data_IF_641618213603
#
_entry.id   IF_641618213603
#
_cell.length_a   1.000
_cell.length_b   1.000
_cell.length_c   1.000
_cell.angle_alpha   90.00
_cell.angle_beta   90.00
_cell.angle_gamma   90.00
#
_symmetry.space_group_name_H-M   'P 1'
#
loop_
_entity.id
_entity.type
_entity.pdbx_description
1 polymer ?
#
# COMPACT_ATOMS: atom_id res chain seq x y z
N UNK A 1 35.56 -19.99 -17.66
CA UNK A 1 34.07 -20.37 -16.47
C UNK A 1 35.15 -20.06 -15.41
N UNK A 2 36.05 -21.58 -15.09
CA UNK A 2 36.77 -21.72 -13.62
C UNK A 2 37.26 -20.34 -13.20
N UNK A 3 37.75 -19.67 -13.92
CA UNK A 3 38.46 -19.01 -13.80
C UNK A 3 37.58 -17.89 -13.18
N UNK A 4 35.77 -17.25 -13.82
CA UNK A 4 35.70 -16.60 -13.33
C UNK A 4 34.88 -16.78 -11.89
N UNK A 5 34.58 -18.03 -11.92
CA UNK A 5 34.08 -18.28 -10.33
C UNK A 5 35.31 -18.54 -9.08
N UNK A 6 36.36 -18.36 -9.60
CA UNK A 6 37.68 -18.46 -8.62
C UNK A 6 37.82 -16.90 -8.40
N UNK A 7 37.83 -16.19 -9.10
CA UNK A 7 37.61 -14.39 -9.09
C UNK A 7 36.39 -14.18 -8.05
N UNK A 8 35.24 -14.87 -8.17
CA UNK A 8 34.18 -14.30 -8.00
C UNK A 8 34.10 -14.70 -6.31
N UNK A 9 34.75 -15.87 -6.06
CA UNK A 9 35.01 -16.29 -4.46
C UNK A 9 36.24 -15.77 -3.79
N UNK A 10 36.66 -14.66 -4.35
CA UNK A 10 37.68 -13.93 -3.69
C UNK A 10 37.32 -12.42 -3.63
N UNK A 11 35.74 -12.50 -4.24
CA UNK A 11 35.58 -10.91 -3.86
C UNK A 11 36.03 -10.16 -5.38
N UNK A 12 36.67 -10.16 -6.21
CA UNK A 12 37.15 -9.95 -7.39
C UNK A 12 36.18 -9.73 -8.40
N UNK A 13 35.16 -8.98 -8.43
CA UNK A 13 34.18 -8.90 -9.17
C UNK A 13 34.45 -8.67 -10.80
N UNK A 14 35.48 -7.73 -10.79
CA UNK A 14 35.36 -7.03 -12.26
C UNK A 14 36.05 -8.25 -13.34
N UNK A 15 36.99 -9.35 -12.56
CA UNK A 15 37.62 -9.98 -13.38
C UNK A 15 37.04 -11.48 -13.31
N UNK A 16 36.05 -11.13 -12.31
CA UNK A 16 34.86 -12.41 -12.44
C UNK A 16 33.92 -12.52 -13.51
N UNK A 17 33.75 -11.23 -14.21
CA UNK A 17 32.78 -10.44 -14.99
C UNK A 17 33.35 -10.80 -15.98
N UNK A 18 34.60 -9.89 -16.41
CA UNK A 18 35.14 -10.29 -17.61
C UNK A 18 35.33 -11.84 -18.43
N UNK A 19 35.75 -12.84 -17.73
CA UNK A 19 35.55 -14.18 -17.65
C UNK A 19 34.32 -14.64 -17.64
N UNK A 20 33.01 -14.46 -17.16
CA UNK A 20 31.98 -14.97 -17.73
C UNK A 20 31.79 -14.17 -18.74
N UNK A 21 32.01 -13.29 -19.16
CA UNK A 21 31.41 -12.75 -20.41
C UNK A 21 32.05 -13.39 -21.77
N UNK A 22 33.37 -13.61 -21.65
CA UNK A 22 34.37 -14.60 -22.25
C UNK A 22 33.50 -15.71 -22.32
N UNK A 23 33.01 -16.59 -21.90
CA UNK A 23 32.59 -18.27 -21.34
C UNK A 23 30.92 -18.35 -22.06
N UNK A 24 30.18 -16.57 -21.95
CA UNK A 24 29.29 -16.27 -22.54
C UNK A 24 29.26 -16.45 -23.84
N UNK A 25 30.47 -15.80 -24.30
CA UNK A 25 30.61 -15.55 -25.51
C UNK A 25 30.94 -16.52 -26.71
N UNK A 26 31.77 -17.70 -25.88
CA UNK A 26 32.36 -18.92 -26.85
C UNK A 26 31.07 -20.10 -26.84
N UNK A 27 29.99 -19.59 -25.69
CA UNK A 27 29.49 -20.86 -25.59
C UNK A 27 28.72 -20.87 -27.18
N UNK A 28 28.41 -22.28 -27.45
CA UNK A 28 27.68 -23.00 -28.72
C UNK A 28 26.03 -22.38 -28.54
N UNK A 29 25.83 -23.16 -27.59
CA UNK A 29 24.33 -22.80 -26.87
C UNK A 29 24.38 -21.57 -25.56
N UNK A 30 23.31 -20.94 -25.62
CA UNK A 30 22.81 -20.04 -24.37
C UNK A 30 23.07 -21.07 -23.50
N UNK A 31 24.16 -20.74 -22.52
CA UNK A 31 23.97 -21.55 -20.88
C UNK A 31 23.28 -20.59 -19.93
N UNK A 32 21.94 -20.58 -19.28
CA UNK A 32 21.20 -20.02 -18.10
C UNK A 32 22.33 -19.60 -17.09
N UNK A 33 22.80 -20.70 -16.46
CA UNK A 33 23.10 -20.59 -15.26
C UNK A 33 24.78 -19.37 -15.58
N UNK A 34 25.16 -19.27 -16.06
CA UNK A 34 25.93 -18.54 -16.94
C UNK A 34 25.63 -17.09 -16.81
N UNK A 35 24.26 -16.82 -17.86
CA UNK A 35 23.94 -15.60 -18.02
C UNK A 35 23.14 -14.90 -16.85
N UNK A 36 22.50 -16.21 -15.79
CA UNK A 36 22.50 -15.61 -14.40
C UNK A 36 23.52 -15.08 -13.46
N UNK A 37 24.48 -15.36 -13.67
CA UNK A 37 25.62 -14.85 -13.16
C UNK A 37 26.28 -13.64 -13.41
N UNK A 38 26.65 -13.61 -15.01
CA UNK A 38 26.98 -12.65 -15.56
C UNK A 38 26.01 -11.74 -15.13
N UNK A 39 24.61 -11.77 -14.89
CA UNK A 39 24.01 -10.94 -14.42
C UNK A 39 23.94 -10.09 -13.52
N UNK A 40 23.93 -11.32 -12.31
CA UNK A 40 23.87 -10.94 -10.80
C UNK A 40 25.63 -10.13 -10.50
N UNK A 41 27.08 -9.87 -11.54
CA UNK A 41 28.19 -9.75 -11.79
C UNK A 41 27.86 -8.17 -11.89
N UNK A 42 26.80 -8.03 -13.14
CA UNK A 42 26.55 -6.94 -14.07
C UNK A 42 26.09 -5.53 -12.89
N UNK A 43 24.85 -6.39 -12.25
CA UNK A 43 24.13 -5.50 -10.98
C UNK A 43 25.31 -5.42 -10.08
N UNK A 44 25.91 -5.96 -9.79
CA UNK A 44 27.38 -5.84 -8.40
C UNK A 44 27.89 -4.92 -8.94
N UNK A 45 28.55 -4.39 -10.18
CA UNK A 45 29.52 -3.88 -10.70
C UNK A 45 28.77 -2.29 -10.84
N UNK A 46 27.62 -2.43 -10.67
CA UNK A 46 26.89 -0.83 -11.49
C UNK A 46 26.52 -1.01 -12.58
N UNK A 47 26.77 -2.20 -13.91
CA UNK A 47 26.89 -1.81 -15.24
C UNK A 47 25.35 -1.99 -15.44
N UNK A 48 24.72 -1.19 -15.64
CA UNK A 48 23.31 -1.46 -15.71
C UNK A 48 22.88 -1.62 -17.23
N UNK A 49 23.91 -0.83 -17.91
CA UNK A 49 23.88 -1.45 -19.35
C UNK A 49 23.71 -2.93 -19.87
N UNK A 50 24.85 -3.65 -19.62
CA UNK A 50 25.27 -5.09 -19.59
C UNK A 50 23.72 -5.63 -18.63
N UNK A 51 23.56 -5.31 -17.64
CA UNK A 51 22.59 -6.19 -16.57
C UNK A 51 21.11 -6.24 -17.40
N UNK A 52 20.62 -5.20 -18.55
CA UNK A 52 19.78 -4.84 -18.79
C UNK A 52 19.70 -6.02 -20.24
N UNK A 53 21.10 -5.69 -20.91
CA UNK A 53 20.68 -6.87 -21.98
C UNK A 53 20.74 -8.38 -21.46
N UNK A 54 21.66 -8.92 -20.09
CA UNK A 54 21.71 -10.07 -19.75
C UNK A 54 20.44 -10.62 -18.78
N UNK A 55 19.42 -9.56 -18.30
CA UNK A 55 17.98 -9.60 -17.82
C UNK A 55 17.37 -10.27 -18.73
N UNK A 56 17.01 -8.85 -20.03
CA UNK A 56 16.24 -9.38 -21.05
C UNK A 56 16.05 -10.87 -21.03
N UNK A 57 17.29 -11.25 -21.87
CA UNK A 57 18.12 -12.46 -22.21
C UNK A 57 17.82 -13.63 -21.30
N UNK A 58 17.23 -13.31 -20.27
CA UNK A 58 16.81 -14.51 -19.65
C UNK A 58 15.35 -14.72 -19.03
N UNK A 59 14.70 -13.66 -19.18
CA UNK A 59 13.49 -13.12 -19.50
C UNK A 59 12.51 -13.72 -20.52
N UNK A 60 13.54 -13.83 -21.84
CA UNK A 60 13.27 -14.58 -23.21
C UNK A 60 13.89 -16.12 -23.63
N UNK A 61 14.92 -16.32 -22.34
CA UNK A 61 15.04 -17.95 -22.37
C UNK A 61 13.84 -18.80 -21.34
N UNK A 62 13.45 -17.69 -20.09
CA UNK A 62 12.72 -18.65 -19.08
C UNK A 62 11.82 -17.34 -18.73
N UNK A 63 10.96 -17.37 -19.49
CA UNK A 63 9.72 -16.23 -19.13
C UNK A 63 9.23 -16.37 -18.06
N UNK A 64 8.95 -17.70 -17.29
CA UNK A 64 8.09 -18.52 -16.42
C UNK A 64 8.88 -18.58 -15.05
N UNK A 65 10.26 -17.70 -14.97
CA UNK A 65 10.85 -18.05 -13.91
C UNK A 65 11.00 -16.45 -13.24
N UNK A 66 10.06 -16.73 -11.95
CA UNK A 66 9.52 -15.32 -11.17
C UNK A 66 11.27 -14.80 -10.66
N UNK A 67 12.13 -15.18 -10.53
CA UNK A 67 13.28 -14.41 -9.93
C UNK A 67 13.75 -13.50 -11.17
N UNK A 68 13.59 -14.10 -12.30
CA UNK A 68 14.07 -12.56 -13.58
C UNK A 68 13.27 -11.39 -13.54
N UNK A 69 11.79 -11.92 -13.52
CA UNK A 69 10.90 -10.56 -13.39
C UNK A 69 11.48 -9.59 -12.31
N UNK A 70 11.39 -10.16 -10.79
CA UNK A 70 12.01 -9.53 -9.74
C UNK A 70 13.47 -8.49 -9.70
N UNK A 71 14.20 -9.45 -10.38
CA UNK A 71 15.76 -9.25 -11.12
C UNK A 71 15.71 -7.98 -12.30
N UNK A 72 14.65 -8.22 -12.76
CA UNK A 72 14.89 -6.89 -14.12
C UNK A 72 13.83 -5.67 -13.08
N UNK A 73 12.44 -5.83 -13.03
CA UNK A 73 12.45 -4.86 -11.93
C UNK A 73 13.20 -4.35 -11.29
N UNK A 74 13.80 -4.94 -10.25
CA UNK A 74 14.95 -4.16 -9.67
C UNK A 74 16.02 -3.48 -10.68
N UNK A 75 16.52 -3.92 -11.10
CA UNK A 75 18.05 -3.04 -12.11
C UNK A 75 16.53 -2.10 -12.86
N UNK A 76 15.47 -2.12 -13.22
CA UNK A 76 14.77 -1.10 -14.28
C UNK A 76 14.73 0.47 -12.63
N UNK A 77 14.41 -0.31 -11.37
CA UNK A 77 14.40 0.92 -10.21
C UNK A 77 15.57 1.36 -10.36
N UNK A 78 16.95 0.48 -10.14
CA UNK A 78 18.33 0.91 -10.26
C UNK A 78 18.64 2.35 -11.75
N UNK A 79 17.93 1.99 -12.58
CA UNK A 79 18.08 3.10 -13.68
C UNK A 79 17.25 3.99 -13.67
N UNK A 80 16.51 4.07 -12.13
CA UNK A 80 15.23 5.35 -12.15
C UNK A 80 14.38 5.41 -13.22
N UNK A 81 13.73 4.45 -13.76
CA UNK A 81 13.27 3.86 -15.00
C UNK A 81 12.01 3.29 -14.09
N UNK A 82 11.31 3.99 -13.50
CA UNK A 82 10.38 3.71 -12.29
C UNK A 82 9.11 2.85 -13.38
N UNK A 83 8.32 3.48 -14.16
CA UNK A 83 7.88 3.31 -15.26
C UNK A 83 8.02 1.71 -16.08
N UNK A 84 9.27 1.30 -16.27
CA UNK A 84 9.64 -0.06 -16.79
C UNK A 84 9.56 -0.98 -15.27
N UNK A 85 10.30 -0.61 -14.36
CA UNK A 85 10.10 -1.53 -13.25
C UNK A 85 8.76 -1.60 -12.89
N UNK A 86 8.07 -0.84 -13.04
CA UNK A 86 6.87 -0.99 -12.68
C UNK A 86 6.30 -2.31 -13.88
N UNK A 87 5.97 -1.75 -15.22
CA UNK A 87 6.07 -3.09 -15.97
C UNK A 87 6.80 -4.64 -16.06
N UNK A 88 7.61 -4.59 -15.71
CA UNK A 88 8.35 -5.69 -15.44
C UNK A 88 7.55 -6.89 -13.74
N UNK A 89 6.92 -5.95 -12.74
CA UNK A 89 6.24 -6.53 -11.92
C UNK A 89 4.82 -6.45 -12.72
N UNK A 90 4.17 -6.22 -13.24
CA UNK A 90 3.07 -6.07 -13.71
C UNK A 90 2.82 -7.32 -14.54
N UNK A 91 4.47 -7.74 -15.32
CA UNK A 91 3.99 -8.58 -16.48
C UNK A 91 4.86 -9.92 -15.75
N UNK A 92 5.21 -10.51 -14.80
CA UNK A 92 5.50 -11.10 -13.50
C UNK A 92 4.01 -11.17 -12.80
N UNK A 93 3.58 -10.33 -12.17
CA UNK A 93 2.10 -10.82 -11.53
C UNK A 93 1.11 -11.34 -12.24
N UNK A 94 0.95 -11.28 -13.65
CA UNK A 94 0.13 -11.23 -15.07
C UNK A 94 0.52 -13.24 -15.68
N UNK A 95 2.17 -13.15 -15.30
CA UNK A 95 2.63 -14.88 -15.80
C UNK A 95 2.40 -15.47 -14.24
N UNK A 96 1.84 -14.78 -13.30
CA UNK A 96 1.98 -16.02 -11.73
C UNK A 96 3.20 -15.95 -11.65
N UNK A 97 4.13 -15.02 -11.32
CA UNK A 97 5.84 -15.36 -10.59
C UNK A 97 5.87 -14.63 -9.51
N UNK A 98 4.78 -13.87 -9.31
CA UNK A 98 5.21 -12.83 -8.07
C UNK A 98 4.60 -13.74 -6.66
N UNK A 99 5.52 -14.32 -5.49
CA UNK A 99 5.30 -14.88 -4.89
C UNK A 99 5.54 -14.39 -3.38
N UNK A 100 5.89 -13.16 -3.53
CA UNK A 100 6.36 -12.54 -1.73
C UNK A 100 5.42 -11.08 -1.56
N UNK A 101 5.22 -10.98 -0.39
CA UNK A 101 3.89 -10.16 0.09
C UNK A 101 4.68 -8.82 -0.51
N UNK A 102 6.12 -8.33 -0.73
CA UNK A 102 6.85 -7.26 -0.58
C UNK A 102 6.48 -7.10 -2.65
N UNK A 103 6.48 -8.04 -2.99
CA UNK A 103 5.95 -7.94 -4.43
C UNK A 103 5.16 -7.49 -4.97
N UNK A 104 3.91 -8.27 -3.97
CA UNK A 104 2.37 -7.43 -4.82
C UNK A 104 2.30 -6.30 -3.87
N UNK A 105 2.48 -5.86 -2.66
CA UNK A 105 2.26 -4.79 -1.52
C UNK A 105 3.24 -3.20 -3.16
N UNK A 106 4.53 -3.96 -3.35
CA UNK A 106 5.37 -2.75 -4.01
C UNK A 106 4.13 -2.67 -5.60
N UNK A 107 3.75 -3.52 -6.23
CA UNK A 107 2.78 -3.72 -7.35
C UNK A 107 1.49 -2.37 -7.22
N UNK A 108 0.75 -2.67 -5.85
CA UNK A 108 -0.75 -2.20 -5.34
C UNK A 108 0.19 -0.65 -5.33
N UNK A 109 0.85 -0.28 -4.13
CA UNK A 109 1.36 0.93 -4.23
C UNK A 109 1.74 1.50 -5.31
N UNK A 110 2.20 0.69 -6.74
CA UNK A 110 2.67 1.57 -7.80
C UNK A 110 1.62 1.92 -8.70
N UNK A 111 0.41 1.34 -8.61
CA UNK A 111 -1.05 1.51 -8.99
C UNK A 111 -1.45 2.29 -8.78
N UNK A 112 -1.47 2.84 -7.09
CA UNK A 112 -2.27 4.07 -6.52
C UNK A 112 -1.27 5.05 -6.74
N UNK A 113 0.20 5.39 -6.95
CA UNK A 113 0.88 6.45 -7.40
C UNK A 113 0.36 6.55 -8.83
N UNK A 114 0.19 5.44 -10.07
CA UNK A 114 -0.20 6.27 -11.14
C UNK A 114 -1.65 6.22 -11.24
N UNK A 115 -2.71 6.51 -9.84
CA UNK A 115 -4.26 6.70 -9.78
C UNK A 115 -4.81 5.56 -10.77
N UNK A 116 -4.17 4.33 -10.34
CA UNK A 116 -4.78 2.97 -10.61
C UNK A 116 -5.99 2.80 -9.91
N UNK A 117 -6.46 2.80 -8.60
CA UNK A 117 -6.73 1.98 -7.58
C UNK A 117 -7.39 1.19 -7.46
N UNK A 118 -8.41 1.10 -8.82
CA UNK A 118 -8.74 -0.77 -8.93
C UNK A 118 -8.15 -1.83 -9.29
N UNK A 119 -6.62 -1.45 -10.05
CA UNK A 119 -5.59 -2.74 -10.24
C UNK A 119 -5.17 -2.38 -8.97
N UNK A 120 -4.75 -1.85 -7.87
CA UNK A 120 -4.08 -1.70 -6.78
C UNK A 120 -5.55 -2.50 -5.73
N UNK A 121 -6.58 -2.71 -5.73
CA UNK A 121 -7.83 -3.55 -5.13
C UNK A 121 -7.27 -4.93 -5.52
N UNK A 122 -7.42 -5.42 -7.16
CA UNK A 122 -7.01 -6.48 -7.58
C UNK A 122 -6.08 -7.27 -6.94
N UNK A 123 -4.85 -6.91 -6.98
CA UNK A 123 -3.55 -7.01 -6.76
C UNK A 123 -3.71 -7.59 -5.23
N UNK A 124 -3.91 -6.62 -4.01
CA UNK A 124 -3.82 -6.83 -3.00
C UNK A 124 -4.88 -8.05 -2.25
N UNK A 125 -6.20 -7.81 -3.18
CA UNK A 125 -7.42 -9.00 -3.02
C UNK A 125 -6.82 -10.47 -3.15
N UNK A 126 -6.19 -10.36 -4.63
CA UNK A 126 -5.51 -11.89 -4.86
C UNK A 126 -4.18 -12.45 -4.15
N UNK A 127 -3.71 -11.54 -3.63
CA UNK A 127 -2.77 -11.49 -2.88
C UNK A 127 -2.92 -12.44 -1.28
N UNK A 128 -4.07 -11.57 -0.81
CA UNK A 128 -4.75 -11.90 0.42
C UNK A 128 -5.71 -13.55 -0.38
N UNK A 129 -6.45 -13.68 -1.39
CA UNK A 129 -6.42 -15.03 -1.46
C UNK A 129 -5.71 -16.30 -1.83
N UNK A 130 -4.55 -15.47 -2.30
CA UNK A 130 -3.37 -16.59 -2.39
C UNK A 130 -2.55 -16.75 -1.08
N UNK A 131 -3.39 -16.06 0.00
CA UNK A 131 -2.33 -16.71 1.44
C UNK A 131 -0.94 -15.95 1.25
N UNK A 132 -0.32 -14.90 0.43
CA UNK A 132 0.64 -14.37 0.09
C UNK A 132 1.10 -13.18 0.92
N UNK A 133 -0.32 -12.36 0.83
CA UNK A 133 -0.60 -10.68 1.45
C UNK A 133 -1.24 -11.40 2.89
N UNK A 134 -0.76 -10.75 4.03
CA UNK A 134 -1.37 -10.85 5.41
C UNK A 134 -2.66 -10.00 5.41
N UNK A 135 -3.58 -10.42 6.57
CA UNK A 135 -4.30 -9.39 6.39
C UNK A 135 -3.82 -8.37 8.13
N UNK A 136 -2.79 -8.36 7.73
CA UNK A 136 -2.62 -7.56 9.35
C UNK A 136 -2.89 -5.91 8.85
N UNK A 137 -2.56 -5.16 9.89
CA UNK A 137 -3.27 -3.82 10.05
C UNK A 137 -2.89 -2.29 8.80
N UNK A 138 -0.92 -2.54 8.17
CA UNK A 138 -0.91 -1.98 7.29
C UNK A 138 -1.59 -2.59 5.86
N UNK A 139 -1.83 -3.65 5.93
CA UNK A 139 -1.89 -4.30 4.62
C UNK A 139 -3.66 -4.18 4.22
N UNK A 140 -4.65 -3.76 5.34
CA UNK A 140 -5.49 -3.44 5.29
C UNK A 140 -5.74 -1.78 5.60
N UNK A 141 -4.95 -0.66 5.99
CA UNK A 141 -4.61 -0.21 5.95
C UNK A 141 -4.66 0.70 4.50
N UNK A 142 -4.01 -0.18 3.73
CA UNK A 142 -3.83 -0.01 2.20
C UNK A 142 -4.73 -0.53 1.37
N UNK A 143 -5.37 -1.64 1.34
CA UNK A 143 -6.64 -1.96 0.90
C UNK A 143 -7.50 -0.94 0.96
N UNK A 144 -7.18 -0.56 2.04
CA UNK A 144 -8.88 0.45 2.57
C UNK A 144 -8.84 1.74 1.60
N UNK A 145 -7.81 2.27 1.72
CA UNK A 145 -6.82 3.37 0.75
C UNK A 145 -7.53 3.46 -0.63
N UNK A 146 -6.93 2.32 -1.41
CA UNK A 146 -7.08 1.96 -2.10
C UNK A 146 -8.73 1.72 -2.81
N UNK A 147 -10.00 1.53 -2.15
CA UNK A 147 -10.92 1.48 -1.72
C UNK A 147 -11.54 2.73 -1.95
N UNK A 148 -11.10 3.86 -1.14
CA UNK A 148 -10.96 4.98 -0.69
C UNK A 148 -10.72 5.95 -2.08
N UNK A 149 -9.82 5.62 -2.62
CA UNK A 149 -9.19 6.33 -3.86
C UNK A 149 -10.21 6.20 -5.37
N UNK A 150 -10.82 4.89 -5.29
CA UNK A 150 -11.69 4.55 -6.28
C UNK A 150 -12.71 5.32 -5.79
N UNK A 151 -13.32 5.77 -4.79
CA UNK A 151 -14.61 6.10 -4.93
C UNK A 151 -15.56 4.71 -3.96
N UNK A 152 -14.92 3.92 -3.85
CA UNK A 152 -16.32 2.89 -3.18
C UNK A 152 -15.78 3.21 -1.77
N UNK A 153 -16.66 3.88 -0.98
CA UNK A 153 -16.58 3.92 0.21
C UNK A 153 -16.85 2.54 1.27
N UNK A 154 -18.13 2.20 0.47
CA UNK A 154 -18.69 1.14 1.42
C UNK A 154 -17.63 0.51 1.88
N UNK A 155 -16.85 -0.62 0.90
CA UNK A 155 -15.85 -1.32 0.85
C UNK A 155 -14.76 -1.14 1.42
N UNK A 156 -14.39 0.50 1.07
CA UNK A 156 -13.43 1.43 2.38
C UNK A 156 -13.70 0.77 3.47
N UNK A 157 -14.88 1.14 4.43
CA UNK A 157 -14.71 1.36 5.90
C UNK A 157 -15.02 0.02 5.87
N UNK A 158 -16.01 -0.92 5.20
CA UNK A 158 -15.96 -2.61 5.74
C UNK A 158 -14.13 -2.99 5.81
N UNK A 159 -13.48 -2.60 5.33
CA UNK A 159 -11.71 -3.34 5.48
C UNK A 159 -10.75 -2.43 6.30
N UNK A 160 -11.55 -0.99 6.59
CA UNK A 160 -10.87 0.22 7.71
C UNK A 160 -11.45 -0.65 9.15
N UNK A 161 -12.96 -0.95 9.03
CA UNK A 161 -13.12 -1.94 10.31
C UNK A 161 -12.64 -3.34 10.67
N UNK A 162 -12.22 -3.68 9.22
CA UNK A 162 -10.93 -4.87 9.99
C UNK A 162 -9.92 -4.59 10.42
N UNK A 163 -9.55 -3.49 10.04
CA UNK A 163 -7.56 -3.01 10.13
C UNK A 163 -8.59 -2.45 12.31
N UNK A 164 -9.18 -1.56 12.41
CA UNK A 164 -9.35 -1.26 13.37
C UNK A 164 -9.68 -2.51 14.62
N UNK A 165 -10.31 -3.14 14.45
CA UNK A 165 -10.30 -4.22 15.22
C UNK A 165 -8.66 -4.69 15.71
N UNK A 166 -7.67 -5.06 14.79
CA UNK A 166 -6.69 -5.68 15.20
C UNK A 166 -5.36 -4.33 15.49
N UNK A 167 -5.60 -3.23 15.68
CA UNK A 167 -4.74 -2.21 15.59
C UNK A 167 -5.07 -1.77 17.22
N UNK A 168 -4.42 -0.69 17.74
CA UNK A 168 -4.56 0.29 18.80
C UNK A 168 -4.54 1.30 18.43
N UNK A 169 -4.11 1.66 17.09
CA UNK A 169 -3.99 3.38 16.73
C UNK A 169 -4.75 3.98 16.71
N UNK A 170 -5.43 4.89 17.66
CA UNK A 170 -5.98 6.31 17.70
C UNK A 170 -6.23 6.54 16.69
N UNK A 171 -5.75 7.03 15.96
CA UNK A 171 -5.80 7.66 14.37
C UNK A 171 -6.69 7.01 13.55
N UNK A 172 -5.95 5.58 13.99
CA UNK A 172 -6.95 4.91 12.84
C UNK A 172 -8.64 4.74 13.03
N UNK A 173 -9.01 5.12 14.40
CA UNK A 173 -10.13 5.05 14.94
C UNK A 173 -11.21 6.32 14.74
N UNK A 174 -10.31 7.59 14.41
CA UNK A 174 -10.58 8.98 13.86
C UNK A 174 -11.48 9.03 12.80
N UNK A 175 -10.31 8.11 12.08
CA UNK A 175 -10.52 8.33 10.55
C UNK A 175 -11.72 7.12 9.81
N UNK A 176 -11.75 5.88 10.92
CA UNK A 176 -12.89 5.44 10.60
C UNK A 176 -14.46 6.30 10.94
N UNK A 177 -14.45 6.54 11.78
CA UNK A 177 -15.50 7.81 12.49
C UNK A 177 -16.05 8.40 11.35
N UNK A 178 -14.88 9.72 10.91
CA UNK A 178 -14.86 10.19 9.77
C UNK A 178 -15.71 9.64 8.63
N UNK A 179 -15.17 8.65 8.00
CA UNK A 179 -15.79 8.06 6.84
C UNK A 179 -16.95 7.63 6.85
N UNK A 180 -17.06 7.13 7.93
CA UNK A 180 -18.58 6.27 8.71
C UNK A 180 -19.40 7.37 8.77
N UNK A 181 -18.56 9.22 9.24
CA UNK A 181 -20.22 10.10 9.06
C UNK A 181 -19.99 10.74 7.83
N UNK A 182 -19.04 10.26 6.74
CA UNK A 182 -19.24 11.09 5.46
C UNK A 182 -20.34 10.20 4.44
N UNK A 183 -20.61 8.86 5.03
CA UNK A 183 -21.24 8.05 4.49
C UNK A 183 -22.44 7.48 5.33
N UNK A 184 -22.87 8.35 6.74
CA UNK A 184 -24.16 8.85 6.79
C UNK A 184 -24.51 7.33 7.73
N UNK A 185 -23.25 6.78 8.41
CA UNK A 185 -22.76 5.64 9.07
C UNK A 185 -22.86 6.07 10.47
N UNK A 186 -23.95 6.82 11.18
CA UNK A 186 -23.66 7.49 12.18
C UNK A 186 -23.70 6.55 13.28
N UNK A 187 -23.90 5.78 13.75
CA UNK A 187 -24.07 4.10 14.68
C UNK A 187 -21.94 4.04 14.79
N UNK A 188 -21.71 3.86 13.90
CA UNK A 188 -20.76 3.90 13.28
C UNK A 188 -19.17 4.61 13.72
N UNK A 189 -19.39 5.74 12.67
CA UNK A 189 -19.00 7.37 13.61
C UNK A 189 -19.28 7.29 15.13
N UNK A 190 -19.96 7.62 15.81
CA UNK A 190 -20.06 7.67 17.12
C UNK A 190 -19.43 6.85 17.78
N UNK A 191 -19.25 5.29 17.49
CA UNK A 191 -18.72 4.23 18.34
C UNK A 191 -17.05 4.17 18.06
N UNK A 192 -16.61 4.58 16.81
CA UNK A 192 -14.95 4.97 16.35
C UNK A 192 -14.52 6.10 16.88
N UNK A 193 -15.47 6.95 16.78
CA UNK A 193 -14.89 8.56 17.63
C UNK A 193 -14.77 8.13 18.97
N UNK A 194 -15.46 7.39 19.80
CA UNK A 194 -15.28 6.70 21.43
C UNK A 194 -14.33 6.03 21.48
N UNK A 195 -13.74 5.00 20.42
CA UNK A 195 -12.51 4.25 20.97
C UNK A 195 -11.09 5.15 20.43
N UNK A 196 -11.31 5.83 19.38
CA UNK A 196 -10.70 6.75 19.21
C UNK A 196 -9.92 7.75 20.64
N UNK A 197 -10.68 8.31 21.16
CA UNK A 197 -10.86 8.71 22.38
C UNK A 197 -9.92 8.25 23.61
N UNK A 198 -10.80 7.04 23.53
CA UNK A 198 -10.49 5.83 24.62
C UNK A 198 -8.83 5.50 24.48
N UNK A 199 -8.38 5.56 23.30
CA UNK A 199 -6.93 5.06 22.89
C UNK A 199 -5.90 6.58 23.14
N UNK A 200 -6.67 7.58 23.49
CA UNK A 200 -5.72 8.44 23.52
C UNK A 200 -5.68 9.94 22.13
N UNK A 201 -6.71 9.79 21.26
CA UNK A 201 -6.69 10.24 20.08
C UNK A 201 -7.03 11.88 20.55
N UNK A 202 -6.24 12.79 20.41
CA UNK A 202 -6.59 14.22 21.43
C UNK A 202 -6.28 15.52 20.35
N UNK A 203 -6.03 15.28 19.18
CA UNK A 203 -5.65 16.46 18.18
C UNK A 203 -6.64 17.52 17.88
N UNK A 204 -7.60 16.78 17.71
CA UNK A 204 -8.88 18.21 17.41
C UNK A 204 -10.23 17.54 18.13
N UNK A 205 -9.79 18.11 18.99
CA UNK A 205 -10.96 16.94 20.58
C UNK A 205 -12.27 17.88 20.00
N UNK A 206 -12.23 19.12 19.90
CA UNK A 206 -13.86 19.37 19.35
C UNK A 206 -14.28 18.86 18.24
N UNK A 207 -13.31 18.38 17.07
CA UNK A 207 -14.23 18.16 15.67
C UNK A 207 -14.83 16.79 16.72
N UNK A 208 -14.52 15.98 16.90
CA UNK A 208 -15.37 14.67 17.57
C UNK A 208 -16.52 15.30 18.57
N UNK A 209 -16.45 16.01 19.19
CA UNK A 209 -17.77 16.30 19.99
C UNK A 209 -18.95 17.08 18.63
N UNK A 210 -18.02 17.83 18.16
CA UNK A 210 -19.34 18.30 17.09
C UNK A 210 -19.70 17.20 16.08
N UNK A 211 -19.32 16.16 15.63
CA UNK A 211 -19.40 15.35 14.46
C UNK A 211 -20.25 14.16 15.35
N UNK A 212 -19.94 14.05 16.61
CA UNK A 212 -20.78 13.57 17.55
C UNK A 212 -21.63 13.78 17.70
N UNK A 213 -21.98 15.12 18.18
CA UNK A 213 -23.61 15.69 18.08
C UNK A 213 -24.11 16.01 17.19
N UNK A 214 -23.80 15.90 15.78
CA UNK A 214 -24.75 15.98 14.71
C UNK A 214 -25.20 14.52 14.18
N UNK A 215 -24.11 13.55 14.59
CA UNK A 215 -24.85 12.37 14.40
C UNK A 215 -25.90 11.44 14.93
N UNK A 216 -25.78 12.17 16.07
CA UNK A 216 -26.89 11.63 17.58
C UNK A 216 -28.05 12.56 17.28
N UNK A 217 -28.12 13.63 16.28
CA UNK A 217 -29.13 14.39 15.80
C UNK A 217 -30.24 13.57 14.74
N UNK A 218 -29.00 13.32 13.62
CA UNK A 218 -29.67 12.64 12.59
C UNK A 218 -29.82 11.29 13.01
N UNK A 219 -29.65 10.76 14.10
CA UNK A 219 -30.23 9.52 14.85
C UNK A 219 -31.27 9.78 15.91
N UNK A 220 -31.70 11.14 15.85
CA UNK A 220 -33.21 11.86 16.65
C UNK A 220 -32.69 11.52 18.17
N UNK A 221 -31.81 11.57 18.38
CA UNK A 221 -30.93 11.05 19.87
C UNK A 221 -30.22 12.46 20.49
N UNK A 222 -31.76 13.38 20.48
CA UNK A 222 -31.46 15.01 20.59
C UNK A 222 -30.94 15.39 21.82
N UNK A 223 -30.89 14.24 23.33
CA UNK A 223 -30.28 14.39 24.24
C UNK A 223 -28.91 14.79 23.88
N UNK A 224 -28.79 13.71 23.48
CA UNK A 224 -26.91 13.00 23.84
C UNK A 224 -26.48 14.33 22.16
N UNK A 225 -27.52 14.35 21.38
CA UNK A 225 -27.17 15.53 20.33
C UNK A 225 -26.25 16.87 21.40
N UNK A 226 -27.23 17.41 21.78
CA UNK A 226 -26.84 18.60 23.12
C UNK A 226 -25.90 18.77 23.64
N UNK A 227 -25.96 17.61 24.37
CA UNK A 227 -24.75 17.03 25.43
C UNK A 227 -23.29 17.50 24.33
N UNK A 228 -23.09 16.57 23.54
CA UNK A 228 -22.10 16.42 22.67
C UNK A 228 -21.56 17.99 21.99
N UNK A 229 -22.53 18.99 21.53
CA UNK A 229 -22.44 19.98 20.70
C UNK A 229 -22.26 20.95 21.40
N UNK A 230 -22.73 21.11 23.01
CA UNK A 230 -22.53 21.57 24.22
C UNK A 230 -20.98 21.82 24.49
N UNK A 231 -20.17 20.32 24.44
CA UNK A 231 -18.70 19.91 24.95
C UNK A 231 -18.13 20.70 23.45
N UNK A 232 -18.54 20.58 22.00
CA UNK A 232 -17.91 20.74 21.08
C UNK A 232 -17.98 22.56 21.07
N UNK A 233 -18.75 23.55 21.94
CA UNK A 233 -18.68 24.88 21.85
C UNK A 233 -17.68 25.17 22.74
N UNK A 234 -16.76 24.28 23.76
CA UNK A 234 -15.68 24.59 24.81
C UNK A 234 -14.85 24.79 23.91
N UNK A 235 -14.07 24.57 22.58
CA UNK A 235 -13.33 24.55 21.34
C UNK A 235 -13.41 25.31 20.38
N UNK A 236 -12.20 26.34 20.46
CA UNK A 236 -12.38 27.80 19.58
C UNK A 236 -13.11 27.31 18.32
N UNK A 237 -12.35 26.24 17.55
CA UNK A 237 -12.24 25.91 16.04
C UNK A 237 -13.78 25.13 15.79
N UNK A 238 -14.59 24.92 17.04
CA UNK A 238 -16.11 23.84 16.48
C UNK A 238 -16.99 25.07 17.35
N UNK A 239 -16.75 26.41 18.44
CA UNK A 239 -17.81 26.46 18.52
C UNK A 239 -18.77 27.33 18.27
N UNK A 240 -18.39 28.29 16.90
CA UNK A 240 -19.61 28.86 16.46
C UNK A 240 -20.60 27.69 15.46
N UNK A 241 -19.94 26.81 14.87
CA UNK A 241 -20.97 25.41 14.05
C UNK A 241 -21.73 24.76 14.88
N UNK A 242 -21.19 24.29 16.41
CA UNK A 242 -21.58 24.12 17.26
C UNK A 242 -23.19 24.65 17.82
N UNK A 243 -22.82 26.11 18.03
CA UNK A 243 -23.90 27.10 18.72
C UNK A 243 -25.09 27.05 17.32
N UNK A 244 -24.71 27.02 16.38
CA UNK A 244 -25.75 26.73 15.23
C UNK A 244 -26.07 26.18 15.52
N UNK A 245 -26.06 25.00 15.41
CA UNK A 245 -26.40 23.78 15.10
C UNK A 245 -27.55 23.30 16.80
N UNK A 246 -26.96 24.28 17.96
CA UNK A 246 -27.82 24.29 19.07
C UNK A 246 -29.04 25.31 19.09
N UNK A 247 -29.24 26.17 18.09
CA UNK A 247 -29.70 27.29 17.73
C UNK A 247 -30.86 26.47 16.52
N UNK A 248 -30.25 25.75 15.92
CA UNK A 248 -31.13 25.06 15.18
C UNK A 248 -31.96 24.20 15.83
N UNK A 249 -31.67 23.02 16.55
CA UNK A 249 -32.22 22.20 17.91
C UNK A 249 -33.16 22.68 18.39
N UNK A 250 -33.22 23.40 18.67
CA UNK A 250 -34.03 24.62 19.68
C UNK A 250 -35.63 25.02 18.60
N UNK A 251 -35.30 25.17 17.16
CA UNK A 251 -36.43 25.82 16.78
C UNK A 251 -37.15 24.54 16.47
N UNK A 252 -36.73 23.59 16.45
CA UNK A 252 -38.07 22.06 16.46
C UNK A 252 -38.55 21.56 17.70
N UNK A 253 -38.03 22.08 18.74
CA UNK A 253 -38.47 21.95 20.16
C UNK A 253 -39.31 22.53 20.39
N UNK A 254 -40.45 23.39 19.52
CA UNK A 254 -40.91 24.31 19.47
C UNK A 254 -42.34 24.31 18.67
#
# INVERSE_FOLDING_TARGET
LLMSYSHGRLDQYEPSYYHIQIANKKADKPQIDWIEYAFSLAMKLENLEDAEDLGTRLLYLEPNKKKYWNQVSALYFAKEFELDSLAALELGYENNTLDKEADYLLLAKYYLYQKSPLKSIMVINDGIKKKTIKENEENLKLLSSSYFYSRDLENGIKILVKAEKISDDPDLSFRLGTYAFDNEQYKLAISSFNIAKKRGWDDIPGRIELIKGISYFELEEIDKAKENLILATSFDDTKDTAEGWLSYIKQFEL
#
